data_IF_748423366514
#
_entry.id   IF_748423366514
#
_cell.length_a   1.000
_cell.length_b   1.000
_cell.length_c   1.000
_cell.angle_alpha   90.00
_cell.angle_beta   90.00
_cell.angle_gamma   90.00
#
_symmetry.space_group_name_H-M   'P 1'
#
loop_
_entity.id
_entity.type
_entity.pdbx_description
1 polymer ?
#
# COMPACT_ATOMS: atom_id res chain seq x y z
N UNK A 1 21.59 20.17 3.35
CA UNK A 1 21.59 18.81 2.06
C UNK A 1 20.03 18.71 1.79
N UNK A 2 19.61 18.88 1.13
CA UNK A 2 18.12 18.41 0.98
C UNK A 2 18.09 17.05 0.88
N UNK A 3 16.69 16.33 1.11
CA UNK A 3 16.90 15.44 1.62
C UNK A 3 16.81 14.37 -0.05
N UNK A 4 17.27 13.49 0.20
CA UNK A 4 16.87 12.44 -0.67
C UNK A 4 16.07 11.57 -1.01
N UNK A 5 15.03 11.56 -1.76
CA UNK A 5 13.32 10.97 -1.30
C UNK A 5 13.70 9.49 -1.58
N UNK A 6 12.88 9.14 -0.78
CA UNK A 6 12.96 7.46 -0.52
C UNK A 6 11.65 7.35 -0.74
N UNK A 7 11.42 5.82 -1.27
CA UNK A 7 10.20 5.03 -1.65
C UNK A 7 10.26 4.02 -0.87
N UNK A 8 8.58 3.87 -0.68
CA UNK A 8 7.99 2.72 0.38
C UNK A 8 7.08 2.07 -0.22
N UNK A 9 6.45 1.24 0.31
CA UNK A 9 5.34 0.24 -0.18
C UNK A 9 4.59 0.43 1.36
N UNK A 10 3.29 0.91 1.41
CA UNK A 10 2.29 1.07 2.29
C UNK A 10 0.93 0.29 2.34
N UNK A 11 0.56 -0.72 3.11
CA UNK A 11 -0.43 -1.72 2.93
C UNK A 11 -1.70 -0.98 4.13
N UNK A 12 -2.74 -1.12 3.20
CA UNK A 12 -3.95 -0.68 3.77
C UNK A 12 -5.37 -1.77 3.17
N UNK A 13 -5.84 -2.06 3.60
CA UNK A 13 -7.42 -3.05 3.34
C UNK A 13 -8.44 -1.97 2.78
N UNK A 14 -8.55 -1.95 1.23
CA UNK A 14 -9.36 -1.54 0.99
C UNK A 14 -10.82 -1.26 1.26
N UNK A 15 -11.29 -2.35 1.59
CA UNK A 15 -12.77 -2.24 2.44
C UNK A 15 -12.77 -1.35 4.01
N UNK A 16 -11.30 -0.90 4.13
CA UNK A 16 -11.36 0.15 5.44
C UNK A 16 -11.09 1.22 4.91
N UNK A 17 -9.91 1.60 4.05
CA UNK A 17 -9.71 2.53 3.41
C UNK A 17 -8.62 2.34 2.26
N UNK A 18 -9.19 2.67 1.39
CA UNK A 18 -8.87 2.39 -0.50
C UNK A 18 -8.27 3.70 -0.78
N UNK A 19 -7.25 3.89 -1.66
CA UNK A 19 -7.00 4.89 -2.55
C UNK A 19 -7.60 5.78 -2.98
N UNK A 20 -9.41 5.37 -3.33
CA UNK A 20 -10.21 6.32 -3.47
C UNK A 20 -10.95 6.96 -2.49
N UNK A 21 -10.56 6.75 -1.46
CA UNK A 21 -11.03 7.36 -0.19
C UNK A 21 -10.17 8.54 0.31
N UNK A 22 -8.63 7.86 0.26
CA UNK A 22 -7.33 9.22 0.21
C UNK A 22 -7.60 9.87 -1.01
N UNK A 23 -7.87 9.78 -2.53
CA UNK A 23 -7.75 11.09 -3.04
C UNK A 23 -9.18 11.70 -3.14
N UNK A 24 -10.38 10.63 -2.07
CA UNK A 24 -11.65 12.20 -1.67
C UNK A 24 -11.09 13.38 -0.61
N UNK A 25 -10.42 12.62 0.63
CA UNK A 25 -10.02 13.04 1.45
C UNK A 25 -8.58 14.16 1.64
N UNK A 26 -8.11 14.20 0.73
CA UNK A 26 -6.90 14.55 0.20
C UNK A 26 -5.63 14.32 0.96
N UNK A 27 -5.84 13.91 2.17
CA UNK A 27 -5.09 13.29 3.27
C UNK A 27 -5.26 12.36 3.85
N UNK A 28 -4.29 11.76 4.82
CA UNK A 28 -5.48 11.16 6.48
C UNK A 28 -3.93 10.60 7.13
N UNK A 29 -4.47 10.45 8.41
CA UNK A 29 -3.43 9.47 9.22
C UNK A 29 -3.16 8.38 8.92
N UNK A 30 -1.77 7.86 8.49
CA UNK A 30 -1.28 6.09 8.63
C UNK A 30 -1.44 5.41 10.16
N UNK A 31 -2.52 5.44 10.40
CA UNK A 31 -2.53 5.01 12.06
C UNK A 31 -2.51 3.61 11.92
N UNK A 32 -2.69 2.90 13.49
CA UNK A 32 -2.60 1.33 13.34
C UNK A 32 -1.53 0.13 13.18
N UNK A 33 -0.62 1.16 13.00
CA UNK A 33 0.43 0.12 12.50
C UNK A 33 1.13 -0.55 14.10
N UNK A 34 0.90 -1.71 14.22
CA UNK A 34 1.40 -2.55 15.30
C UNK A 34 2.45 -3.32 15.15
N UNK A 35 3.63 -3.04 14.94
CA UNK A 35 4.60 -4.08 13.98
C UNK A 35 5.15 -2.88 14.54
N UNK A 36 7.00 -3.14 15.22
CA UNK A 36 7.66 -2.36 15.73
C UNK A 36 8.71 -2.45 14.50
N UNK A 37 8.70 -3.27 13.73
CA UNK A 37 9.95 -3.05 12.56
C UNK A 37 8.96 -1.68 11.59
N UNK A 38 7.65 -2.09 11.08
CA UNK A 38 7.18 -1.22 10.25
C UNK A 38 7.06 0.26 11.32
N UNK A 39 6.97 0.72 12.56
CA UNK A 39 7.00 1.58 13.14
C UNK A 39 8.40 2.37 13.42
N UNK A 40 9.52 1.47 13.40
CA UNK A 40 10.85 2.05 13.40
C UNK A 40 10.81 2.76 11.92
N UNK A 41 10.81 2.41 10.55
CA UNK A 41 10.80 2.89 9.38
C UNK A 41 9.77 3.83 9.33
N UNK A 42 8.56 4.33 9.88
CA UNK A 42 7.98 5.59 9.75
C UNK A 42 8.76 6.32 10.83
N UNK A 43 9.24 6.26 11.95
CA UNK A 43 9.77 6.89 13.00
C UNK A 43 11.24 7.37 12.28
N UNK A 44 11.95 6.49 12.22
CA UNK A 44 13.55 7.05 11.78
C UNK A 44 13.58 7.09 10.86
N UNK A 45 13.27 7.06 9.65
CA UNK A 45 13.47 7.26 8.20
C UNK A 45 12.83 7.38 7.07
N UNK A 46 11.47 7.54 7.40
CA UNK A 46 10.17 8.23 6.66
C UNK A 46 10.32 10.38 6.89
N UNK A 47 10.59 10.74 5.83
CA UNK A 47 10.35 12.53 5.89
C UNK A 47 9.39 12.77 4.99
N UNK A 48 9.29 13.89 4.93
CA UNK A 48 8.31 14.38 4.10
C UNK A 48 8.48 14.97 2.85
N UNK A 49 7.97 14.82 1.71
CA UNK A 49 8.19 14.36 0.64
C UNK A 49 8.97 12.98 0.03
N UNK A 50 9.26 12.38 0.97
CA UNK A 50 8.97 10.67 0.37
C UNK A 50 7.61 10.15 -0.21
N UNK A 51 7.67 8.53 -1.13
CA UNK A 51 6.80 8.39 -1.94
C UNK A 51 6.72 6.85 -1.15
N UNK A 52 5.21 6.82 -1.78
CA UNK A 52 4.67 5.08 -1.44
C UNK A 52 3.80 4.84 -2.14
N UNK A 53 4.06 3.48 -2.54
CA UNK A 53 2.87 2.64 -3.23
C UNK A 53 1.89 2.26 -2.22
N UNK A 54 0.94 2.96 -2.65
CA UNK A 54 -0.52 2.58 -1.87
C UNK A 54 -0.91 0.75 -2.26
N UNK A 55 -0.60 -0.06 -1.63
CA UNK A 55 -0.88 -1.69 -1.70
C UNK A 55 -1.90 -1.73 -0.88
N UNK A 56 -2.81 -2.55 -1.77
CA UNK A 56 -4.57 -3.14 -1.29
C UNK A 56 -4.19 -4.57 -0.80
N UNK A 57 -4.08 -4.74 0.59
CA UNK A 57 -3.88 -5.51 1.40
C UNK A 57 -5.20 -6.90 1.84
N UNK A 58 -5.15 -7.84 2.04
CA UNK A 58 -6.51 -8.55 2.47
C UNK A 58 -7.18 -8.73 1.01
N UNK A 59 -6.97 -8.10 -0.21
CA UNK A 59 -8.24 -8.03 -1.20
C UNK A 59 -7.77 -9.11 -2.32
N UNK A 60 -8.71 -8.97 -3.28
CA UNK A 60 -8.59 -10.33 -4.17
C UNK A 60 -9.44 -8.72 -5.77
N UNK A 61 -8.36 -9.13 -6.39
CA UNK A 61 -6.73 -9.09 -6.40
C UNK A 61 -6.35 -8.35 -5.40
N UNK A 62 -4.98 -8.87 -4.40
CA UNK A 62 -4.24 -7.68 -3.90
C UNK A 62 -3.20 -7.10 -4.79
N UNK A 63 -2.61 -5.88 -4.56
CA UNK A 63 -1.79 -4.84 -5.40
C UNK A 63 -1.89 -4.07 -5.47
N UNK A 64 -0.95 -3.07 -5.95
CA UNK A 64 -0.71 -1.63 -5.74
C UNK A 64 -2.01 -1.21 -7.11
N UNK A 65 -2.23 0.01 -6.18
CA UNK A 65 -3.65 0.86 -6.61
C UNK A 65 -3.71 2.31 -7.39
N UNK A 66 -1.69 2.63 -6.80
CA UNK A 66 -1.45 4.01 -7.02
C UNK A 66 -0.60 4.76 -5.76
N UNK A 67 -0.12 5.74 -5.85
CA UNK A 67 0.97 6.40 -4.96
C UNK A 67 0.43 7.61 -4.39
N UNK A 68 0.99 7.38 -2.79
CA UNK A 68 0.57 8.88 -2.03
C UNK A 68 2.06 9.25 -1.65
N UNK A 69 2.14 10.21 -0.78
CA UNK A 69 3.48 11.05 -0.34
C UNK A 69 3.01 11.63 1.00
N UNK A 70 4.74 10.85 1.72
CA UNK A 70 4.25 11.63 3.33
C UNK A 70 4.18 13.09 3.53
N UNK A 71 2.75 13.48 3.95
CA UNK A 71 2.94 15.20 3.97
C UNK A 71 3.06 15.38 5.38
N UNK A 72 3.30 14.96 6.61
CA UNK A 72 4.08 14.69 7.59
C UNK A 72 4.73 14.14 8.35
N UNK A 73 6.19 14.53 8.97
CA UNK A 73 6.73 13.47 9.47
C UNK A 73 6.03 12.80 10.82
N UNK A 74 6.18 11.39 11.39
CA UNK A 74 6.15 11.10 12.09
C UNK A 74 5.68 11.52 13.56
N UNK A 75 4.81 11.20 14.34
CA UNK A 75 4.06 11.67 15.47
C UNK A 75 3.12 10.43 16.15
N UNK A 76 2.83 10.63 17.54
CA UNK A 76 2.12 9.52 18.56
C UNK A 76 1.04 9.14 17.72
N UNK A 77 0.59 7.85 17.55
CA UNK A 77 -0.31 7.50 17.30
C UNK A 77 -1.65 7.16 18.74
N UNK A 78 -2.53 8.41 18.26
CA UNK A 78 -3.38 8.41 19.16
C UNK A 78 -4.50 7.62 19.38
N UNK A 79 -5.19 6.82 18.13
CA UNK A 79 -5.86 5.64 18.43
C UNK A 79 -5.35 4.06 19.25
N UNK A 80 -4.31 4.20 19.44
CA UNK A 80 -3.20 3.43 20.67
C UNK A 80 -3.74 3.60 22.24
N UNK A 81 -4.41 5.06 22.68
CA UNK A 81 -4.85 5.42 23.70
C UNK A 81 -5.81 5.73 23.59
N UNK A 82 -6.78 5.11 22.80
CA UNK A 82 -8.68 5.00 22.91
C UNK A 82 -8.91 3.75 23.11
N UNK A 83 -9.12 3.54 24.15
CA UNK A 83 -9.59 2.20 24.26
C UNK A 83 -11.14 1.29 23.57
N UNK A 84 -11.60 2.58 22.99
CA UNK A 84 -12.70 2.37 21.50
C UNK A 84 -11.95 1.77 20.68
N UNK A 85 -10.86 2.27 19.87
CA UNK A 85 -9.84 1.91 19.13
C UNK A 85 -9.58 0.42 19.10
N UNK A 86 -9.52 -0.34 17.86
CA UNK A 86 -9.45 -1.37 17.67
C UNK A 86 -7.82 -1.48 17.29
N UNK A 87 -7.33 -0.46 17.50
CA UNK A 87 -5.67 -0.69 17.97
C UNK A 87 -5.09 -0.10 18.98
N UNK A 88 -6.37 -0.16 19.94
CA UNK A 88 -5.93 0.15 21.54
C UNK A 88 -4.05 -0.46 22.08
N UNK A 89 -3.68 -0.15 22.76
CA UNK A 89 -2.39 -0.90 23.35
C UNK A 89 -2.43 -0.24 24.48
N UNK A 90 -2.66 -1.32 25.55
CA UNK A 90 -2.69 -1.11 27.41
C UNK A 90 -1.42 -0.34 28.04
N UNK A 91 -0.96 -0.53 27.39
CA UNK A 91 0.64 0.06 27.09
C UNK A 91 1.02 1.26 26.92
N UNK A 92 0.56 2.11 26.31
CA UNK A 92 0.77 3.14 25.59
C UNK A 92 -0.18 4.46 26.35
N UNK A 93 0.78 5.10 26.65
CA UNK A 93 0.22 6.67 27.05
C UNK A 93 0.14 7.80 26.34
N UNK A 94 -0.06 9.08 26.94
CA UNK A 94 0.18 10.40 26.09
C UNK A 94 1.81 11.00 26.92
N UNK A 95 2.30 10.45 27.60
CA UNK A 95 3.63 10.68 28.70
C UNK A 95 4.90 9.44 27.92
N UNK A 96 4.11 8.17 27.26
CA UNK A 96 5.17 7.39 26.50
C UNK A 96 4.33 6.55 25.07
N UNK A 97 4.06 7.31 24.05
CA UNK A 97 4.09 6.92 22.87
C UNK A 97 4.30 5.65 22.65
N UNK A 98 4.12 4.77 22.59
CA UNK A 98 4.57 3.56 22.14
C UNK A 98 4.45 3.35 20.49
N UNK A 99 3.64 3.28 20.29
CA UNK A 99 3.13 3.28 18.19
C UNK A 99 3.22 4.93 17.86
N UNK A 100 3.44 4.80 16.62
CA UNK A 100 3.51 6.14 15.79
C UNK A 100 3.03 6.06 14.57
N UNK A 101 2.79 7.24 13.71
CA UNK A 101 2.23 7.03 11.99
C UNK A 101 2.83 8.36 11.81
N UNK A 102 2.15 8.43 10.34
CA UNK A 102 2.91 9.38 9.72
C UNK A 102 1.02 9.98 8.62
N UNK A 103 1.82 11.49 8.32
CA UNK A 103 0.16 11.73 7.72
C UNK A 103 1.04 11.18 6.25
N UNK A 104 -0.12 10.74 5.40
CA UNK A 104 0.19 10.68 3.84
C UNK A 104 -0.87 11.51 3.00
N UNK A 105 -0.42 12.26 2.29
CA UNK A 105 -1.28 12.77 1.34
C UNK A 105 -1.40 12.35 -0.18
N UNK A 106 -2.73 12.10 -1.42
CA UNK A 106 -3.02 11.72 -2.02
C UNK A 106 -1.79 11.89 -3.20
N UNK A 107 -1.11 10.71 -4.15
CA UNK A 107 -0.54 11.73 -5.42
C UNK A 107 -1.06 11.52 -6.66
N UNK A 108 -1.57 9.93 -6.69
CA UNK A 108 -1.80 9.71 -8.03
C UNK A 108 -2.63 7.99 -7.92
N UNK A 109 -3.68 8.08 -8.50
CA UNK A 109 -4.51 6.46 -8.77
C UNK A 109 -3.95 5.76 -9.92
N UNK A 110 -3.74 4.63 -9.81
CA UNK A 110 -3.33 4.20 -10.94
C UNK A 110 -4.63 3.43 -12.40
N UNK A 111 -4.15 4.21 -13.36
CA UNK A 111 -5.33 3.94 -14.09
C UNK A 111 -5.53 2.04 -14.49
N UNK A 112 -4.18 1.47 -14.37
CA UNK A 112 -4.00 0.03 -14.29
C UNK A 112 -3.43 -0.56 -12.75
N UNK A 113 -4.17 -1.53 -12.15
CA UNK A 113 -3.98 -2.00 -11.33
C UNK A 113 -3.15 -3.27 -11.19
N UNK A 114 -1.74 -3.08 -10.76
CA UNK A 114 -0.80 -3.54 -10.33
C UNK A 114 -1.03 -5.01 -9.50
N UNK A 115 -1.81 -6.10 -9.74
CA UNK A 115 -1.88 -7.14 -8.81
C UNK A 115 -0.44 -7.56 -8.34
N UNK A 116 -0.23 -8.45 -7.67
CA UNK A 116 0.34 -9.24 -6.77
C UNK A 116 0.80 -9.82 -7.69
N UNK A 117 -0.06 -10.95 -8.29
CA UNK A 117 0.46 -12.29 -9.70
C UNK A 117 1.26 -11.16 -10.59
N UNK A 118 0.45 -9.72 -10.64
CA UNK A 118 1.79 -9.02 -12.58
C UNK A 118 2.67 -9.04 -11.47
N UNK A 119 3.16 -8.52 -10.43
CA UNK A 119 4.25 -8.02 -9.59
C UNK A 119 5.38 -9.33 -10.00
N UNK A 120 4.86 -11.00 -9.88
CA UNK A 120 5.12 -11.93 -9.33
C UNK A 120 6.29 -12.31 -11.09
N UNK A 121 5.49 -11.63 -11.89
CA UNK A 121 5.94 -11.98 -13.56
C UNK A 121 7.38 -11.38 -13.85
N UNK A 122 7.33 -10.41 -13.24
CA UNK A 122 9.02 -9.60 -13.77
C UNK A 122 10.05 -10.05 -12.53
N UNK A 123 10.97 -9.91 -13.30
CA UNK A 123 12.14 -10.81 -12.71
C UNK A 123 12.88 -9.62 -11.96
N UNK A 124 13.02 -8.39 -12.54
CA UNK A 124 13.50 -7.04 -11.66
C UNK A 124 12.80 -7.10 -10.51
N UNK A 125 11.45 -6.92 -9.92
CA UNK A 125 10.71 -7.02 -8.81
C UNK A 125 11.26 -8.03 -7.52
N UNK A 126 12.21 -9.22 -7.89
CA UNK A 126 12.12 -10.08 -6.80
C UNK A 126 12.79 -10.17 -5.62
N UNK A 127 13.46 -8.89 -5.58
CA UNK A 127 13.80 -8.29 -4.09
C UNK A 127 12.71 -7.62 -3.68
N UNK A 128 11.47 -7.35 -4.14
CA UNK A 128 10.56 -6.56 -2.92
C UNK A 128 10.45 -7.62 -1.79
N UNK A 129 10.27 -6.87 -1.01
CA UNK A 129 10.01 -7.39 0.54
C UNK A 129 8.57 -7.87 0.78
N UNK A 130 7.88 -7.55 0.09
CA UNK A 130 6.12 -7.67 -0.38
C UNK A 130 5.67 -8.98 -1.01
N UNK A 131 6.77 -9.77 -1.78
CA UNK A 131 6.85 -10.92 -2.83
C UNK A 131 7.88 -11.77 -2.32
N UNK A 132 8.45 -11.74 -0.47
CA UNK A 132 8.99 -12.45 0.24
C UNK A 132 8.19 -13.69 0.90
N UNK A 133 8.07 -14.79 0.53
CA UNK A 133 7.25 -15.73 1.39
C UNK A 133 7.77 -15.16 3.11
N UNK A 134 6.33 -15.72 3.46
CA UNK A 134 6.09 -15.49 4.95
C UNK A 134 6.39 -13.80 5.43
N UNK A 135 6.72 -12.95 4.48
CA UNK A 135 6.48 -11.51 4.70
C UNK A 135 5.61 -10.33 5.72
N UNK A 136 5.55 -10.30 6.57
CA UNK A 136 4.24 -9.67 7.26
C UNK A 136 4.48 -8.08 7.76
N UNK A 137 5.36 -7.56 7.23
CA UNK A 137 5.51 -6.15 7.30
C UNK A 137 4.50 -5.27 6.35
N UNK A 138 3.70 -4.56 7.33
CA UNK A 138 2.53 -3.62 6.18
C UNK A 138 3.51 -2.37 5.61
N UNK A 139 4.56 -2.21 6.58
CA UNK A 139 5.64 -0.71 5.32
C UNK A 139 6.62 -1.82 5.22
N UNK A 140 7.43 -1.19 3.59
CA UNK A 140 8.63 -1.60 3.17
C UNK A 140 9.33 -0.77 2.59
N UNK A 141 10.87 -0.51 2.75
CA UNK A 141 11.42 0.29 1.78
C UNK A 141 11.27 -0.47 0.47
N UNK A 142 11.00 0.52 -0.49
CA UNK A 142 11.19 -0.01 -2.29
C UNK A 142 12.53 1.01 -2.60
N UNK A 143 13.13 0.34 -3.30
CA UNK A 143 14.47 0.63 -4.36
C UNK A 143 13.99 1.43 -5.24
N UNK A 144 14.60 2.70 -6.20
CA UNK A 144 13.62 3.53 -6.81
C UNK A 144 13.64 3.12 -8.03
N UNK A 145 14.70 1.94 -8.76
CA UNK A 145 14.04 1.58 -9.39
C UNK A 145 12.96 0.36 -9.93
N UNK A 146 12.84 0.03 -8.64
CA UNK A 146 11.51 -1.14 -8.05
C UNK A 146 9.97 -0.28 -8.50
N UNK A 147 10.21 1.54 -7.48
CA UNK A 147 9.24 1.98 -7.61
C UNK A 147 8.77 2.15 -9.14
N UNK A 148 9.71 2.91 -9.41
CA UNK A 148 10.16 3.82 -11.11
C UNK A 148 8.92 2.81 -12.17
N UNK A 149 9.70 0.77 -11.86
CA UNK A 149 9.14 0.25 -12.50
C UNK A 149 8.06 -0.06 -12.48
N UNK A 150 7.11 -0.34 -11.55
CA UNK A 150 5.96 -0.50 -10.78
C UNK A 150 4.92 1.13 -11.21
N UNK A 151 5.34 2.40 -11.22
CA UNK A 151 4.39 2.97 -11.69
C UNK A 151 4.52 3.40 -13.00
N UNK A 152 5.39 2.84 -13.59
CA UNK A 152 5.15 2.32 -15.17
C UNK A 152 4.19 1.20 -15.93
N UNK A 153 4.27 0.09 -15.07
CA UNK A 153 3.40 -0.63 -14.88
C UNK A 153 1.33 -0.25 -14.71
N UNK A 154 1.67 0.72 -14.11
CA UNK A 154 0.54 1.32 -13.06
C UNK A 154 -0.03 2.32 -14.27
N UNK A 155 0.80 2.98 -15.08
CA UNK A 155 0.16 3.77 -16.31
C UNK A 155 -0.17 3.30 -17.39
N UNK A 156 0.28 2.09 -17.84
CA UNK A 156 -0.14 1.74 -19.03
C UNK A 156 -1.65 1.66 -19.05
N UNK A 157 -2.26 2.14 -20.32
CA UNK A 157 -3.88 2.45 -20.28
C UNK A 157 -3.88 0.61 -20.99
N UNK A 158 -5.49 0.28 -20.19
CA UNK A 158 -5.54 -0.85 -21.01
C UNK A 158 -5.98 -0.92 -21.78
N UNK A 159 -5.27 -2.09 -23.11
CA UNK A 159 -5.66 -2.17 -24.12
C UNK A 159 -7.26 -3.35 -23.58
N UNK A 160 -8.04 -2.44 -24.47
CA UNK A 160 -9.67 -2.90 -24.55
C UNK A 160 -9.57 -4.77 -24.68
N UNK A 161 -10.00 -5.12 -23.52
CA UNK A 161 -10.68 -6.20 -23.63
C UNK A 161 -10.98 -6.94 -24.20
N UNK A 162 -10.54 -7.67 -25.33
CA UNK A 162 -11.11 -8.78 -26.25
C UNK A 162 -12.73 -9.14 -25.52
N UNK A 163 -13.84 -9.02 -26.30
CA UNK A 163 -15.10 -9.61 -25.85
C UNK A 163 -14.64 -11.12 -25.11
N UNK A 164 -15.81 -11.22 -24.40
CA UNK A 164 -15.62 -12.37 -23.85
C UNK A 164 -16.26 -13.45 -24.92
N UNK A 165 -15.30 -14.48 -25.17
CA UNK A 165 -15.53 -15.79 -26.25
C UNK A 165 -16.84 -16.45 -25.39
N UNK A 166 -17.80 -16.26 -26.25
CA UNK A 166 -18.82 -17.22 -25.67
C UNK A 166 -19.11 -18.54 -26.45
N UNK A 167 -18.59 -19.59 -25.52
CA UNK A 167 -18.77 -20.54 -25.10
C UNK A 167 -20.08 -21.29 -25.74
N UNK A 168 -19.98 -21.90 -27.09
CA UNK A 168 -21.64 -22.80 -27.26
C UNK A 168 -21.12 -23.67 -26.96
N UNK A 169 -22.27 -23.89 -26.40
CA UNK A 169 -23.29 -25.04 -25.80
C UNK A 169 -23.28 -26.49 -26.82
N UNK A 170 -22.90 -27.41 -26.95
CA UNK A 170 -23.46 -27.96 -28.23
C UNK A 170 -23.92 -28.89 -27.26
N UNK A 171 -25.21 -29.16 -27.32
CA UNK A 171 -26.07 -29.96 -27.58
C UNK A 171 -25.97 -31.16 -28.17
N UNK A 172 -25.71 -31.89 -27.55
CA UNK A 172 -25.68 -33.15 -27.94
C UNK A 172 -27.01 -34.02 -27.96
N UNK A 173 -27.80 -34.09 -28.81
CA UNK A 173 -28.98 -34.99 -29.59
C UNK A 173 -28.31 -36.04 -29.14
N UNK A 174 -29.08 -36.85 -28.54
CA UNK A 174 -28.94 -38.76 -28.90
C UNK A 174 -30.11 -39.19 -29.69
N UNK A 175 -29.66 -39.70 -30.88
CA UNK A 175 -30.57 -40.30 -31.50
C UNK A 175 -30.19 -42.13 -30.66
#
# INVERSE_FOLDING_TARGET
MAHKIRYWLMKSEPDVFSIDDLKREGFTDWEGVRNFQARNFMRDEMKVGDLALFYHSNANPPGVAGICRICRESHPDLTAQDKESPYFDPKASESKPIWMMVEVEFVEKFPHFVSLAELKKHAELKDLVVLRKGSRLSITPVEKSDFEFIQALGNVEEAEAPPPVVKSKHSKRNI
#
